data_IF_978868083628
#
_entry.id   IF_978868083628
#
_cell.length_a   1.000
_cell.length_b   1.000
_cell.length_c   1.000
_cell.angle_alpha   90.00
_cell.angle_beta   90.00
_cell.angle_gamma   90.00
#
_symmetry.space_group_name_H-M   'P 1'
#
loop_
_entity.id
_entity.type
_entity.pdbx_description
1 polymer ?
#
# COMPACT_ATOMS: atom_id res chain seq x y z
N UNK A 1 -20.95 -12.49 5.51
CA UNK A 1 -19.80 -11.61 5.76
C UNK A 1 -18.37 -11.20 4.84
N UNK A 2 -18.53 -10.15 5.32
CA UNK A 2 -17.82 -8.90 4.55
C UNK A 2 -16.37 -9.50 4.97
N UNK A 3 -15.31 -10.06 4.15
CA UNK A 3 -13.70 -10.31 4.30
C UNK A 3 -13.06 -8.86 4.36
N UNK A 4 -13.41 -8.18 4.45
CA UNK A 4 -13.04 -6.51 3.94
C UNK A 4 -13.22 -5.96 5.20
N UNK A 5 -14.43 -6.24 6.11
CA UNK A 5 -14.67 -5.69 6.94
C UNK A 5 -13.56 -5.34 8.23
N UNK A 6 -13.05 -4.23 8.47
CA UNK A 6 -11.76 -3.98 9.70
C UNK A 6 -10.27 -3.89 8.75
N UNK A 7 -10.43 -3.69 7.61
CA UNK A 7 -9.37 -3.94 6.65
C UNK A 7 -8.91 -2.90 5.78
N UNK A 8 -9.17 -1.63 6.63
CA UNK A 8 -9.49 -0.01 5.64
C UNK A 8 -8.20 0.25 6.04
N UNK A 9 -7.47 0.54 5.07
CA UNK A 9 -6.20 1.65 4.73
C UNK A 9 -6.59 3.14 4.68
N UNK A 10 -5.77 3.94 5.50
CA UNK A 10 -6.13 5.40 5.04
C UNK A 10 -6.10 5.60 3.69
N UNK A 11 -7.05 6.43 2.89
CA UNK A 11 -6.94 6.72 1.54
C UNK A 11 -5.91 6.91 1.24
N UNK A 12 -4.72 8.46 2.09
CA UNK A 12 -3.96 8.42 1.71
C UNK A 12 -2.68 7.82 1.30
N UNK A 13 -2.49 6.73 2.57
CA UNK A 13 -1.54 5.42 2.32
C UNK A 13 -2.11 4.86 1.12
N UNK A 14 -3.29 4.48 0.20
CA UNK A 14 -3.66 3.95 -1.17
C UNK A 14 -3.30 4.72 -1.81
N UNK A 15 -3.57 6.10 -2.13
CA UNK A 15 -2.71 7.06 -3.07
C UNK A 15 -1.30 7.24 -3.09
N UNK A 16 -1.02 6.86 -2.19
CA UNK A 16 0.67 7.30 -2.16
C UNK A 16 1.45 5.87 -2.62
N UNK A 17 1.04 4.32 -2.59
CA UNK A 17 1.06 3.48 -3.31
C UNK A 17 0.61 2.95 -4.46
N UNK A 18 0.04 2.90 -5.23
CA UNK A 18 -0.52 3.20 -6.13
C UNK A 18 0.12 4.21 -7.07
N UNK A 19 0.17 5.50 -6.90
CA UNK A 19 1.27 6.42 -7.02
C UNK A 19 2.61 6.36 -7.41
N UNK A 20 3.09 5.35 -6.77
CA UNK A 20 4.77 5.23 -7.14
C UNK A 20 4.31 3.97 -7.72
N UNK A 21 3.68 2.85 -7.50
CA UNK A 21 3.37 1.59 -8.40
C UNK A 21 3.48 2.19 -10.02
N UNK A 22 2.61 2.90 -10.60
CA UNK A 22 2.40 3.64 -11.63
C UNK A 22 3.04 4.36 -12.20
N UNK A 23 4.15 5.00 -11.45
CA UNK A 23 4.52 6.37 -12.17
C UNK A 23 6.59 5.81 -12.31
N UNK A 24 6.78 4.72 -10.87
CA UNK A 24 8.42 4.13 -10.93
C UNK A 24 8.10 2.71 -11.67
N UNK A 25 7.40 1.74 -12.28
CA UNK A 25 7.16 0.53 -12.65
C UNK A 25 8.01 -0.41 -11.33
N UNK A 26 7.97 -0.07 -10.15
CA UNK A 26 8.58 -0.61 -8.57
C UNK A 26 7.72 -1.77 -8.56
N UNK A 27 8.42 -2.89 -8.27
CA UNK A 27 8.12 -4.35 -8.02
C UNK A 27 7.08 -4.18 -6.77
N UNK A 28 6.30 -5.10 -7.13
CA UNK A 28 5.53 -5.37 -5.34
C UNK A 28 6.15 -5.27 -3.92
N UNK A 29 7.13 -6.13 -4.32
CA UNK A 29 7.92 -6.10 -2.77
C UNK A 29 8.89 -5.06 -2.51
N UNK A 30 8.95 -4.18 -3.39
CA UNK A 30 10.02 -3.21 -3.09
C UNK A 30 9.00 -1.68 -2.29
N UNK A 31 7.57 -1.99 -3.53
CA UNK A 31 6.19 -1.26 -2.61
C UNK A 31 5.98 -1.49 -1.17
N UNK A 32 6.14 -2.73 -0.70
CA UNK A 32 5.65 -3.47 0.47
C UNK A 32 6.94 -2.99 1.49
N UNK A 33 8.33 -3.31 0.69
CA UNK A 33 9.30 -3.05 1.62
C UNK A 33 9.24 -1.44 2.16
N UNK A 34 9.03 -0.23 1.09
CA UNK A 34 8.94 0.95 1.14
C UNK A 34 7.49 1.40 2.07
N UNK A 35 6.14 0.62 2.06
CA UNK A 35 5.22 0.81 3.23
C UNK A 35 5.28 0.57 3.97
N UNK A 36 6.26 -0.63 4.66
CA UNK A 36 6.97 -1.02 5.49
C UNK A 36 7.65 -0.42 6.63
N UNK A 37 8.62 0.26 6.05
CA UNK A 37 9.37 1.34 6.39
C UNK A 37 8.58 2.97 7.08
N UNK A 38 7.22 3.08 6.50
CA UNK A 38 6.09 3.72 7.11
C UNK A 38 5.53 3.19 8.10
N UNK A 39 5.76 2.43 8.71
CA UNK A 39 4.83 1.38 9.14
C UNK A 39 3.22 0.52 8.99
N UNK A 40 3.27 0.54 7.65
CA UNK A 40 2.26 0.17 6.99
C UNK A 40 2.55 -1.45 6.61
N UNK A 41 2.03 -2.93 7.42
CA UNK A 41 1.90 -3.72 6.84
C UNK A 41 0.91 -4.07 6.10
N UNK A 42 1.35 -4.50 4.95
CA UNK A 42 0.29 -4.89 4.19
C UNK A 42 0.80 -6.68 3.90
#
# INVERSE_FOLDING_TARGET
>A
MNPFHGRHFQGEIILWAVRWYCKYGISYRELQEMLAERGVNV
#
